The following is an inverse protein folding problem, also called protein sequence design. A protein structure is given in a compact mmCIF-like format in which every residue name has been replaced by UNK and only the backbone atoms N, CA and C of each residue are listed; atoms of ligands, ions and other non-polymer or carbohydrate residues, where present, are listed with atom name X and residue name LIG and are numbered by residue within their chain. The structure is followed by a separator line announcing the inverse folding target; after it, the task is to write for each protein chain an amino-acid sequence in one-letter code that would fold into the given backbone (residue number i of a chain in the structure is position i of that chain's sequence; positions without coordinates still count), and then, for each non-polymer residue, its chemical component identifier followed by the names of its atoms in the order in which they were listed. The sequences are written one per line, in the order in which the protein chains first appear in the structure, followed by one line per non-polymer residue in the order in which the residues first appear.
data_IF_607347467182
#
_entry.id   IF_607347467182
#
_cell.length_a   1.000
_cell.length_b   1.000
_cell.length_c   1.000
_cell.angle_alpha   90.00
_cell.angle_beta   90.00
_cell.angle_gamma   90.00
#
_symmetry.space_group_name_H-M   'P 1'
#
loop_
_entity.id
_entity.type
_entity.pdbx_description
1 polymer ?
#
# COMPACT_ATOMS: atom_id res chain seq x y z
N UNK A 1 -34.51 23.71 11.47
CA UNK A 1 -32.84 23.92 11.41
C UNK A 1 -31.73 23.07 12.20
N UNK A 2 -31.58 22.60 13.05
CA UNK A 2 -31.14 22.00 14.17
C UNK A 2 -31.19 20.51 13.82
N UNK A 3 -32.55 20.03 13.57
CA UNK A 3 -32.58 18.52 13.28
C UNK A 3 -32.00 18.27 11.59
N UNK A 4 -31.39 18.83 10.68
CA UNK A 4 -30.87 18.98 9.39
C UNK A 4 -29.40 18.50 9.75
N UNK A 5 -29.05 19.62 10.57
CA UNK A 5 -27.66 19.72 11.10
C UNK A 5 -27.10 18.34 11.65
N UNK A 6 -28.41 17.92 12.95
CA UNK A 6 -28.17 16.55 13.65
C UNK A 6 -27.91 14.84 12.80
N UNK A 7 -28.80 15.17 11.68
CA UNK A 7 -28.75 14.05 10.52
C UNK A 7 -27.73 14.10 9.77
N UNK A 8 -26.70 15.86 8.95
CA UNK A 8 -26.06 15.38 8.55
C UNK A 8 -24.23 15.15 9.05
N UNK A 9 -25.02 15.62 10.60
CA UNK A 9 -23.50 14.68 11.66
C UNK A 9 -23.51 13.30 11.39
N UNK A 10 -24.87 12.68 11.63
CA UNK A 10 -24.25 11.40 11.50
C UNK A 10 -24.42 10.44 10.37
N UNK A 11 -24.22 11.15 9.24
CA UNK A 11 -23.90 10.67 7.96
C UNK A 11 -22.61 10.89 7.51
N UNK A 12 -22.02 12.26 8.34
CA UNK A 12 -20.59 12.77 8.26
C UNK A 12 -19.86 11.51 9.19
N UNK A 13 -20.19 11.36 10.12
CA UNK A 13 -19.79 10.75 10.91
C UNK A 13 -19.42 8.85 10.20
N UNK A 14 -20.64 8.58 9.69
CA UNK A 14 -20.94 7.22 9.12
C UNK A 14 -19.98 6.88 8.05
N UNK A 15 -20.08 7.98 7.10
CA UNK A 15 -19.03 8.41 5.84
C UNK A 15 -17.50 8.43 6.44
N UNK A 16 -16.91 9.25 7.55
CA UNK A 16 -15.73 9.28 7.99
C UNK A 16 -15.18 7.98 8.19
N UNK A 17 -15.74 7.10 9.23
CA UNK A 17 -15.84 6.30 9.53
C UNK A 17 -15.26 4.92 8.40
N UNK A 18 -16.15 5.02 7.79
CA UNK A 18 -16.22 4.04 6.82
C UNK A 18 -14.43 4.04 5.63
N UNK A 19 -15.14 5.51 5.57
CA UNK A 19 -13.79 6.25 4.50
C UNK A 19 -12.06 5.75 5.42
N UNK A 20 -12.34 5.77 6.67
CA UNK A 20 -11.04 5.42 7.70
C UNK A 20 -10.46 4.08 7.89
N UNK A 21 -11.61 3.40 7.64
CA UNK A 21 -11.51 1.70 7.46
C UNK A 21 -10.83 1.37 6.07
N UNK A 22 -11.64 2.08 5.16
CA UNK A 22 -11.06 2.08 3.58
C UNK A 22 -9.50 2.25 3.52
N UNK A 23 -9.06 3.12 4.08
CA UNK A 23 -7.86 3.93 3.89
C UNK A 23 -7.01 2.97 5.03
N UNK A 24 -7.12 2.37 5.55
CA UNK A 24 -6.42 1.99 6.60
C UNK A 24 -6.02 0.51 6.12
N UNK A 25 -6.94 -0.11 5.80
CA UNK A 25 -7.00 -1.79 4.22
C UNK A 25 -5.91 -0.82 3.72
N UNK A 26 -5.88 0.03 2.75
CA UNK A 26 -5.09 0.05 1.63
C UNK A 26 -3.61 0.50 1.93
N UNK A 27 -3.51 1.46 3.02
CA UNK A 27 -2.22 1.36 3.39
C UNK A 27 -1.16 0.43 4.20
N UNK A 28 -2.28 -0.80 4.72
CA UNK A 28 -1.80 -2.50 4.75
C UNK A 28 -1.26 -3.15 3.78
N UNK A 29 -1.80 -2.62 2.64
CA UNK A 29 -1.75 -3.33 1.20
C UNK A 29 -0.61 -2.32 0.41
N UNK A 30 -1.08 -1.50 0.85
CA UNK A 30 0.54 -0.10 0.16
C UNK A 30 2.05 -0.92 0.79
N UNK A 31 1.88 -1.10 2.25
CA UNK A 31 3.51 -1.33 2.91
C UNK A 31 3.53 -2.85 2.75
N UNK A 32 2.74 -3.33 2.32
CA UNK A 32 3.37 -5.10 1.84
C UNK A 32 3.56 -5.10 0.40
N UNK A 33 3.11 -4.04 -0.36
CA UNK A 33 3.71 -4.39 -1.67
C UNK A 33 5.11 -3.84 -1.84
N UNK A 34 4.96 -2.52 -1.41
CA UNK A 34 6.56 -1.70 -1.16
C UNK A 34 7.74 -2.54 -0.23
N UNK A 35 6.97 -3.24 0.38
CA UNK A 35 8.06 -4.38 1.21
C UNK A 35 7.99 -5.74 0.15
N UNK A 36 7.47 -5.77 -0.27
CA UNK A 36 7.73 -7.10 -1.50
C UNK A 36 8.15 -6.89 -3.15
N UNK A 37 8.22 -5.94 -3.36
CA UNK A 37 9.22 -4.62 -4.57
C UNK A 37 10.43 -4.66 -4.08
N UNK A 38 10.86 -4.15 -2.68
CA UNK A 38 11.94 -4.22 -2.34
C UNK A 38 12.79 -5.10 -1.76
N UNK A 39 11.77 -5.86 -1.61
CA UNK A 39 12.86 -7.56 -1.49
C UNK A 39 12.91 -8.09 -2.88
N UNK A 40 11.81 -7.74 -3.74
CA UNK A 40 12.41 -8.33 -5.66
C UNK A 40 13.38 -7.16 -5.93
N UNK A 41 13.78 -6.52 -5.44
CA UNK A 41 14.89 -5.71 -6.25
C UNK A 41 16.00 -6.27 -5.58
N UNK A 42 16.34 -6.55 -4.07
CA UNK A 42 17.59 -7.05 -3.26
C UNK A 42 17.92 -8.57 -4.25
N UNK A 43 16.71 -8.71 -4.47
CA UNK A 43 16.99 -10.77 -5.46
C UNK A 43 17.19 -10.26 -6.98
N UNK A 44 16.74 -9.71 -7.40
CA UNK A 44 17.64 -9.32 -8.57
C UNK A 44 18.97 -8.89 -8.59
N UNK A 45 19.38 -7.74 -7.53
CA UNK A 45 20.77 -7.25 -7.63
C UNK A 45 21.36 -8.14 -7.07
N UNK A 46 20.95 -9.33 -6.12
CA UNK A 46 21.90 -10.12 -5.77
C UNK A 46 22.26 -11.39 -7.31
N UNK A 47 21.27 -11.65 -7.87
CA UNK A 47 21.57 -12.21 -9.14
C UNK A 47 22.22 -11.66 -10.05
N UNK A 48 22.15 -10.56 -10.49
CA UNK A 48 22.98 -9.54 -11.27
C UNK A 48 24.48 -9.38 -10.86
N UNK A 49 25.17 -9.26 -9.45
CA UNK A 49 26.26 -9.93 -9.03
C UNK A 49 27.00 -11.04 -9.41
N UNK A 50 25.89 -11.89 -8.97
CA UNK A 50 26.35 -13.37 -9.36
C UNK A 50 26.36 -14.18 -10.57
N UNK A 51 25.20 -13.65 -11.59
CA UNK A 51 25.54 -13.84 -12.86
C UNK A 51 25.46 -12.96 -13.87
N UNK A 52 25.75 -11.73 -13.41
CA UNK A 52 26.20 -10.79 -14.50
C UNK A 52 27.49 -11.31 -15.15
N UNK A 53 28.54 -11.19 -14.37
CA UNK A 53 29.89 -12.12 -14.58
C UNK A 53 29.77 -13.16 -16.01
N UNK A 54 28.49 -14.04 -16.04
CA UNK A 54 28.46 -15.24 -16.78
C UNK A 54 27.99 -14.46 -18.25
N UNK A 55 27.52 -13.50 -18.32
CA UNK A 55 27.62 -13.40 -19.78
C UNK A 55 28.63 -13.07 -20.67
N UNK A 56 30.35 -13.25 -20.10
CA UNK A 56 31.42 -13.83 -20.69
C UNK A 56 32.76 -14.89 -20.70
N UNK A 57 31.41 -15.98 -20.33
CA UNK A 57 31.93 -17.11 -20.26
C UNK A 57 31.18 -18.14 -21.09
N UNK A 58 30.81 -17.75 -22.12
CA UNK A 58 31.09 -18.68 -23.35
C UNK A 58 30.86 -17.84 -24.75
#
# INVERSE_FOLDING_TARGET
MLNRIIQLQAVDEIITKATGKSLLKLAKKGSKLRTAVYQNRLALEYMLVAEGGICGKF
#
